data_IF_851615981427
#
_entry.id   IF_851615981427
#
_cell.length_a   1.000
_cell.length_b   1.000
_cell.length_c   1.000
_cell.angle_alpha   90.00
_cell.angle_beta   90.00
_cell.angle_gamma   90.00
#
_symmetry.space_group_name_H-M   'P 1'
#
loop_
_entity.id
_entity.type
_entity.pdbx_description
1 polymer ?
#
# COMPACT_ATOMS: atom_id res chain seq x y z
N UNK A 1 4.13 8.04 29.30
CA UNK A 1 4.94 6.63 28.51
C UNK A 1 3.93 6.33 27.44
N UNK A 2 4.27 6.23 26.19
CA UNK A 2 3.88 5.10 25.16
C UNK A 2 4.45 4.01 24.77
N UNK A 3 3.78 3.09 25.16
CA UNK A 3 4.36 1.65 24.85
C UNK A 3 4.00 1.35 24.16
N UNK A 4 4.72 0.60 22.90
CA UNK A 4 4.42 -0.55 22.05
C UNK A 4 3.34 0.08 20.90
N UNK A 5 3.56 0.55 19.77
CA UNK A 5 3.42 0.66 18.55
C UNK A 5 3.86 -0.77 17.68
N UNK A 6 4.57 -1.00 17.84
CA UNK A 6 5.61 -1.88 16.90
C UNK A 6 4.85 -3.14 16.39
N UNK A 7 4.12 -4.00 17.50
CA UNK A 7 3.31 -4.80 16.63
C UNK A 7 2.27 -5.04 16.01
N UNK A 8 1.38 -3.85 15.69
CA UNK A 8 0.44 -3.66 14.56
C UNK A 8 0.95 -3.31 13.56
N UNK A 9 2.16 -2.74 13.10
CA UNK A 9 2.59 -2.26 12.36
C UNK A 9 3.42 -3.74 11.36
N UNK A 10 3.73 -4.77 11.68
CA UNK A 10 4.27 -5.97 11.51
C UNK A 10 3.18 -6.71 11.13
N UNK A 11 1.62 -7.22 11.92
CA UNK A 11 0.74 -7.90 11.85
C UNK A 11 0.01 -7.50 10.17
N UNK A 12 0.34 -6.34 9.66
CA UNK A 12 -0.19 -5.78 8.69
C UNK A 12 0.60 -5.73 7.51
N UNK A 13 2.27 -5.87 7.72
CA UNK A 13 3.15 -6.47 7.27
C UNK A 13 2.56 -7.54 6.20
N UNK A 14 2.96 -8.58 7.80
CA UNK A 14 2.61 -10.11 7.13
C UNK A 14 1.34 -10.27 6.40
N UNK A 15 -0.34 -9.86 6.78
CA UNK A 15 -1.28 -10.11 5.76
C UNK A 15 -0.89 -9.44 4.90
N UNK A 16 -0.38 -8.45 4.31
CA UNK A 16 -0.48 -7.97 3.32
C UNK A 16 0.49 -9.21 2.22
N UNK A 17 1.72 -9.09 3.14
CA UNK A 17 2.71 -10.59 2.16
C UNK A 17 1.70 -11.72 2.12
N UNK A 18 0.86 -11.69 3.16
CA UNK A 18 0.05 -13.47 2.69
C UNK A 18 -0.84 -13.23 1.63
N UNK A 19 -1.76 -12.05 1.84
CA UNK A 19 -2.39 -11.61 0.60
C UNK A 19 -1.93 -11.77 -0.48
N UNK A 20 -0.61 -11.13 -0.91
CA UNK A 20 -0.36 -11.00 -2.13
C UNK A 20 0.33 -12.83 -2.34
N UNK A 21 0.81 -13.43 -1.53
CA UNK A 21 1.22 -15.19 -1.88
C UNK A 21 0.03 -15.94 -2.33
N UNK A 22 -1.33 -15.58 -1.70
CA UNK A 22 -2.25 -16.19 -1.59
C UNK A 22 -2.93 -15.94 -2.67
N UNK A 23 -3.24 -14.67 -3.65
CA UNK A 23 -3.37 -14.47 -5.00
C UNK A 23 -2.63 -14.50 -6.02
N UNK A 24 -1.15 -15.10 -5.76
CA UNK A 24 -0.04 -15.18 -6.70
C UNK A 24 0.32 -13.80 -7.39
N UNK A 25 -0.28 -12.57 -6.40
CA UNK A 25 0.61 -11.34 -6.83
C UNK A 25 1.57 -11.05 -6.55
N UNK A 26 2.25 -10.79 -7.58
CA UNK A 26 3.51 -10.08 -7.38
C UNK A 26 4.03 -8.80 -6.50
N UNK A 27 5.02 -9.24 -5.62
CA UNK A 27 5.54 -8.22 -4.45
C UNK A 27 6.32 -6.97 -5.54
N UNK A 28 6.47 -7.12 -6.42
CA UNK A 28 7.15 -6.30 -7.36
C UNK A 28 6.67 -4.98 -8.08
N UNK A 29 5.18 -5.72 -8.34
CA UNK A 29 3.82 -4.86 -8.49
C UNK A 29 3.63 -3.58 -7.47
N UNK A 30 3.58 -3.94 -6.07
CA UNK A 30 3.69 -3.05 -5.24
C UNK A 30 4.59 -2.60 -4.21
N UNK A 31 5.89 -3.14 -4.41
CA UNK A 31 7.10 -2.67 -3.83
C UNK A 31 8.39 -2.27 -5.11
N UNK A 32 9.21 -1.37 -5.16
CA UNK A 32 10.35 -1.18 -6.04
C UNK A 32 11.31 -0.77 -5.09
N UNK A 33 12.21 -1.67 -4.79
CA UNK A 33 13.40 -2.22 -3.87
C UNK A 33 14.85 -0.84 -4.50
N UNK A 34 15.02 0.10 -3.40
CA UNK A 34 16.00 0.91 -3.45
C UNK A 34 17.43 -0.03 -2.73
N UNK A 35 18.39 0.80 -2.91
CA UNK A 35 19.32 0.65 -1.39
C UNK A 35 19.21 1.97 -0.14
N UNK A 36 19.04 1.43 0.92
CA UNK A 36 18.43 2.18 1.84
C UNK A 36 19.66 3.68 2.16
N UNK A 37 20.60 3.71 1.43
CA UNK A 37 21.29 5.26 1.50
C UNK A 37 20.65 5.66 0.21
N UNK A 38 19.94 4.91 -0.61
CA UNK A 38 19.65 5.72 -2.04
C UNK A 38 18.93 6.61 -1.64
N UNK A 39 19.53 8.04 -2.78
CA UNK A 39 18.67 9.47 -2.81
C UNK A 39 17.21 9.78 -3.33
N UNK A 40 16.46 10.37 -3.47
CA UNK A 40 15.34 10.50 -3.99
C UNK A 40 15.44 10.51 -5.75
N UNK A 41 16.63 11.49 -5.89
CA UNK A 41 17.40 11.36 -7.65
C UNK A 41 17.99 10.32 -7.90
N UNK A 42 18.15 9.76 -7.33
CA UNK A 42 18.88 8.63 -7.39
C UNK A 42 17.95 7.40 -7.77
N UNK A 43 16.82 7.41 -7.62
CA UNK A 43 15.88 6.14 -8.33
C UNK A 43 15.87 6.57 -9.73
N UNK A 44 16.03 5.28 -10.13
CA UNK A 44 15.40 4.91 -11.21
C UNK A 44 14.44 4.91 -12.18
N UNK A 45 13.75 5.68 -11.63
CA UNK A 45 12.28 5.79 -12.26
C UNK A 45 11.77 5.05 -13.48
N UNK A 46 12.51 5.52 -14.64
CA UNK A 46 11.99 4.74 -15.34
C UNK A 46 11.58 3.16 -15.23
N UNK A 47 11.78 2.42 -14.32
CA UNK A 47 12.04 1.05 -14.30
C UNK A 47 10.48 0.70 -13.42
N UNK A 48 10.70 1.96 -12.39
CA UNK A 48 9.27 1.99 -11.56
C UNK A 48 7.82 2.07 -12.54
N UNK A 49 6.69 1.57 -11.46
CA UNK A 49 5.79 0.90 -13.16
C UNK A 49 4.73 2.46 -12.51
N UNK A 50 3.98 2.45 -13.62
CA UNK A 50 3.34 3.69 -13.81
C UNK A 50 2.12 3.91 -12.39
N UNK A 51 1.82 2.92 -12.46
CA UNK A 51 0.82 2.55 -11.32
C UNK A 51 1.84 3.47 -10.14
N UNK A 52 0.20 3.50 -8.68
CA UNK A 52 1.13 3.68 -7.70
C UNK A 52 1.77 2.66 -6.86
N UNK A 53 3.15 3.22 -6.65
CA UNK A 53 4.39 1.90 -6.34
C UNK A 53 4.88 2.81 -4.98
N UNK A 54 4.93 1.98 -4.35
CA UNK A 54 5.72 2.02 -2.78
C UNK A 54 7.52 1.80 -3.00
N UNK A 55 8.57 2.71 -3.18
CA UNK A 55 9.77 2.57 -3.02
C UNK A 55 10.09 1.90 -1.55
N UNK A 56 10.88 1.06 -1.39
CA UNK A 56 11.11 0.97 -0.25
C UNK A 56 12.96 1.12 -0.23
N UNK A 57 13.56 2.09 0.80
CA UNK A 57 14.66 2.44 0.73
C UNK A 57 15.64 0.40 1.66
N UNK A 58 15.71 -0.10 1.05
CA UNK A 58 16.46 -0.98 2.06
C UNK A 58 16.03 -2.52 0.99
N UNK A 59 17.15 -3.84 1.63
CA UNK A 59 16.62 -4.89 1.53
C UNK A 59 15.47 -5.85 1.24
N UNK A 60 14.83 -4.91 2.25
CA UNK A 60 13.04 -5.89 2.46
C UNK A 60 12.72 -4.86 2.95
N UNK A 61 11.13 -4.98 2.92
CA UNK A 61 9.94 -3.85 3.67
C UNK A 61 9.49 -4.41 4.83
N UNK A 62 10.27 -5.62 5.55
CA UNK A 62 10.08 -5.78 7.01
C UNK A 62 11.35 -5.15 7.73
N UNK A 63 12.39 -4.86 7.07
CA UNK A 63 13.59 -3.98 8.13
C UNK A 63 13.53 -2.60 7.79
N UNK A 64 13.25 -2.17 6.29
CA UNK A 64 13.28 -0.92 6.08
C UNK A 64 12.31 0.24 6.63
N UNK A 65 12.89 1.31 7.68
CA UNK A 65 12.62 2.24 7.93
C UNK A 65 12.01 3.85 6.80
N UNK A 66 12.61 3.72 6.05
CA UNK A 66 12.12 4.61 4.86
C UNK A 66 11.53 4.04 3.27
N UNK A 67 10.44 5.07 3.65
CA UNK A 67 9.99 4.50 1.96
C UNK A 67 9.24 5.90 1.38
N UNK A 68 9.07 5.91 -0.18
CA UNK A 68 8.92 6.54 -0.99
C UNK A 68 7.74 6.04 -1.51
N UNK A 69 7.10 7.40 -2.05
CA UNK A 69 5.85 6.72 -3.15
C UNK A 69 5.98 7.27 -4.51
N UNK A 70 5.55 6.55 -5.94
CA UNK A 70 5.88 7.18 -7.16
C UNK A 70 4.18 7.16 -7.47
N UNK A 71 3.88 7.99 -8.56
CA UNK A 71 2.43 7.60 -9.36
C UNK A 71 3.10 8.32 -10.65
N UNK A 72 2.94 7.43 -11.57
CA UNK A 72 3.45 7.53 -12.83
C UNK A 72 4.93 8.36 -13.33
N UNK A 73 5.76 7.18 -12.43
CA UNK A 73 6.98 7.16 -12.09
C UNK A 73 7.53 8.97 -12.62
N UNK A 74 6.41 9.13 -11.38
CA UNK A 74 7.71 10.68 -10.70
C UNK A 74 7.09 10.37 -8.77
N UNK A 75 8.36 11.05 -8.40
CA UNK A 75 8.33 10.72 -6.68
C UNK A 75 7.16 12.08 -6.44
N UNK A 76 6.14 11.60 -5.48
CA UNK A 76 5.22 12.46 -5.17
C UNK A 76 5.43 12.16 -2.94
N UNK A 77 6.42 11.38 -2.80
CA UNK A 77 6.26 11.83 -1.23
C UNK A 77 7.79 10.99 -1.30
N UNK A 78 8.45 11.66 -0.45
CA UNK A 78 9.80 11.07 -0.05
C UNK A 78 10.33 10.70 0.96
N UNK A 79 9.68 11.10 2.08
CA UNK A 79 10.00 11.00 3.38
C UNK A 79 9.00 10.59 4.16
N UNK A 80 8.68 9.17 3.69
CA UNK A 80 7.76 8.50 4.53
C UNK A 80 8.58 7.39 5.48
N UNK A 81 7.85 7.38 6.67
CA UNK A 81 8.93 6.87 8.19
C UNK A 81 8.01 5.40 8.37
N UNK A 82 7.12 5.32 7.79
CA UNK A 82 6.11 3.93 8.12
C UNK A 82 5.51 3.29 6.94
N UNK A 83 5.62 2.29 6.99
CA UNK A 83 4.98 1.39 6.26
C UNK A 83 3.54 0.99 6.24
N UNK A 84 3.17 1.24 7.21
CA UNK A 84 1.27 1.96 7.14
C UNK A 84 1.53 3.05 6.48
N UNK A 85 1.65 4.04 7.29
CA UNK A 85 1.79 5.09 5.95
C UNK A 85 1.69 5.29 4.54
N UNK A 86 3.04 4.31 3.98
CA UNK A 86 3.22 4.19 2.84
C UNK A 86 2.14 3.36 2.30
N UNK A 87 1.35 2.58 2.64
CA UNK A 87 0.78 1.56 2.06
C UNK A 87 -0.83 2.05 2.24
N UNK A 88 -1.32 3.05 3.00
CA UNK A 88 -2.48 3.92 2.85
C UNK A 88 -2.08 5.11 1.51
N UNK A 89 -1.21 5.67 2.14
CA UNK A 89 -0.69 6.68 0.35
C UNK A 89 -0.74 6.12 -0.52
N UNK A 90 -0.14 5.24 -0.75
CA UNK A 90 -0.40 4.11 -2.34
C UNK A 90 -1.86 3.98 -2.78
N UNK A 91 -2.36 3.33 -1.27
CA UNK A 91 -3.50 2.72 -1.79
C UNK A 91 -4.56 4.15 -1.81
N UNK A 92 -4.50 5.11 -1.24
CA UNK A 92 -5.42 5.74 -1.16
C UNK A 92 -5.10 6.94 -2.61
N UNK A 93 -4.30 6.90 -3.27
CA UNK A 93 -3.74 7.41 -4.27
C UNK A 93 -4.60 6.62 -5.92
N UNK A 94 -4.47 5.35 -5.85
CA UNK A 94 -5.78 4.77 -6.82
C UNK A 94 -6.93 5.57 -6.40
N UNK A 95 -7.66 5.88 -5.38
CA UNK A 95 -8.75 6.67 -5.49
C UNK A 95 -8.93 8.10 -5.78
N UNK A 96 -7.48 9.27 -5.26
CA UNK A 96 -7.40 10.10 -5.55
C UNK A 96 -7.40 10.66 -7.54
N UNK A 97 -6.91 9.74 -7.32
CA UNK A 97 -6.64 9.94 -9.15
C UNK A 97 -7.11 9.20 -10.30
N UNK A 98 -7.75 8.49 -9.68
CA UNK A 98 -8.85 7.40 -10.60
C UNK A 98 -8.27 6.21 -11.50
N UNK A 99 -7.27 5.65 -10.77
CA UNK A 99 -6.22 4.98 -11.40
C UNK A 99 -7.13 3.34 -11.08
N UNK A 100 -7.25 2.93 -12.02
CA UNK A 100 -7.52 1.21 -12.12
C UNK A 100 -6.35 0.12 -11.13
N UNK A 101 -6.77 -0.28 -10.74
CA UNK A 101 -6.00 -1.14 -10.12
C UNK A 101 -5.48 -2.06 -10.59
N UNK A 102 -4.53 -2.66 -11.07
CA UNK A 102 -3.12 -3.46 -12.00
C UNK A 102 -3.78 -4.76 -11.79
N UNK A 103 -3.94 -5.40 -12.34
CA UNK A 103 -4.51 -6.56 -12.62
C UNK A 103 -3.72 -7.60 -11.68
N UNK A 104 -2.11 -7.25 -11.41
CA UNK A 104 -1.12 -7.83 -10.96
C UNK A 104 -1.33 -7.32 -9.39
N UNK A 105 -1.99 -6.75 -8.95
CA UNK A 105 -2.64 -6.47 -7.80
C UNK A 105 -4.09 -6.22 -7.14
N UNK A 106 -4.74 -6.39 -8.16
CA UNK A 106 -6.61 -6.47 -8.05
C UNK A 106 -6.90 -7.22 -6.70
N UNK A 107 -6.75 -8.13 -6.54
CA UNK A 107 -7.52 -8.88 -5.27
C UNK A 107 -7.15 -8.59 -4.17
N UNK A 108 -5.48 -8.35 -3.51
CA UNK A 108 -5.19 -7.68 -2.48
C UNK A 108 -5.70 -6.01 -2.90
N UNK A 109 -5.83 -5.66 -3.67
CA UNK A 109 -6.07 -4.10 -3.25
C UNK A 109 -7.89 -4.06 -3.21
N UNK A 110 -8.48 -4.71 -3.80
CA UNK A 110 -10.19 -5.25 -3.37
C UNK A 110 -10.23 -5.67 -2.13
N UNK A 111 -9.20 -6.37 -1.91
CA UNK A 111 -9.55 -6.74 -0.16
C UNK A 111 -9.40 -5.55 0.86
N UNK A 112 -8.11 -5.21 0.69
CA UNK A 112 -7.86 -3.88 1.27
C UNK A 112 -9.08 -2.95 1.64
N UNK A 113 -9.91 -2.81 0.20
CA UNK A 113 -10.67 -1.51 -0.05
C UNK A 113 -12.13 -2.31 1.17
N UNK A 114 -12.15 -3.87 0.79
CA UNK A 114 -13.24 -4.12 1.89
C UNK A 114 -13.27 -3.90 3.38
N UNK A 115 -11.87 -3.96 3.79
CA UNK A 115 -11.71 -3.96 5.24
C UNK A 115 -11.60 -2.50 5.22
N UNK A 116 -10.87 -1.45 4.52
CA UNK A 116 -11.54 -0.48 4.96
C UNK A 116 -13.10 0.14 5.38
N UNK A 117 -14.06 -0.23 4.30
CA UNK A 117 -15.32 -0.20 4.41
C UNK A 117 -16.20 -0.59 5.76
N UNK A 118 -15.40 -1.88 5.88
CA UNK A 118 -15.75 -2.65 7.47
C UNK A 118 -15.27 -2.14 8.59
N UNK A 119 -14.19 -1.17 8.74
CA UNK A 119 -13.58 -0.80 9.39
C UNK A 119 -14.19 0.69 10.12
N UNK A 120 -14.80 1.89 8.72
CA UNK A 120 -15.34 2.51 8.59
C UNK A 120 -16.74 2.70 9.58
N UNK A 121 -17.42 1.65 9.56
CA UNK A 121 -18.61 1.07 10.23
C UNK A 121 -19.84 1.74 9.49
N UNK A 122 -19.64 2.17 7.88
CA UNK A 122 -20.56 2.22 7.27
C UNK A 122 -21.65 1.38 7.62
N UNK A 123 -22.47 1.64 8.29
CA UNK A 123 -23.92 0.72 8.02
C UNK A 123 -24.29 0.46 7.23
N UNK A 124 -24.06 -0.17 6.41
CA UNK A 124 -25.17 -0.67 5.18
C UNK A 124 -26.55 -0.31 5.77
N UNK A 125 -27.56 0.19 5.41
CA UNK A 125 -28.88 0.69 5.69
C UNK A 125 -28.99 -1.00 4.64
N UNK A 126 -28.99 -2.02 5.36
CA UNK A 126 -30.44 -2.97 5.05
C UNK A 126 -31.73 -2.23 4.73
N UNK A 127 -32.32 -2.10 3.14
CA UNK A 127 -33.65 -1.64 3.21
C UNK A 127 -33.87 -2.80 3.77
N UNK A 128 -34.87 -2.37 4.85
CA UNK A 128 -36.68 -3.66 5.01
C UNK A 128 -37.66 -3.01 4.38
N UNK A 129 -37.68 -2.84 3.04
CA UNK A 129 -38.67 -2.93 2.61
C UNK A 129 -39.39 -4.01 3.05
N UNK A 130 -40.48 -3.81 3.93
CA UNK A 130 -41.82 -5.11 4.50
C UNK A 130 -43.08 -3.64 3.72
N UNK A 131 -42.98 -4.46 2.67
CA UNK A 131 -44.56 -3.92 2.39
C UNK A 131 -45.92 -3.98 3.21
N UNK A 132 -46.61 -3.71 3.29
CA UNK A 132 -48.06 -4.26 3.64
C UNK A 132 -48.41 -3.42 5.01
#
# INVERSE_FOLDING_TARGET
MRGQQSGCSEDVKEMLLLLLSYFDEKEESMFFHVDDTCLAEEVELGQVPLTPTIIVCGQSCYSSTRYMLSLDQNLVNTNISSFISALWLMFGSYYCFNIHYPSELASTLEFLQRISLIMSGVKAKQGLCVDS
#
